data_IF_480122291211
#
_entry.id   IF_480122291211
#
_cell.length_a   1.000
_cell.length_b   1.000
_cell.length_c   1.000
_cell.angle_alpha   90.00
_cell.angle_beta   90.00
_cell.angle_gamma   90.00
#
_symmetry.space_group_name_H-M   'P 1'
#
loop_
_entity.id
_entity.type
_entity.pdbx_description
1 polymer ?
#
# COMPACT_ATOMS: atom_id res chain seq x y z
N UNK A 1 -3.10 -9.28 0.61
CA UNK A 1 -3.51 -8.79 1.82
C UNK A 1 -4.97 -8.42 1.66
N UNK A 2 -5.96 -9.23 2.05
CA UNK A 2 -7.11 -8.90 1.62
C UNK A 2 -7.35 -9.43 -0.33
N UNK A 3 -6.41 -9.87 -0.85
CA UNK A 3 -6.33 -10.51 -2.12
C UNK A 3 -7.07 -11.95 -2.05
N UNK A 4 -7.24 -12.97 -0.59
CA UNK A 4 -7.81 -13.77 -0.74
C UNK A 4 -9.47 -14.43 -0.46
N UNK A 5 -10.26 -13.10 -0.48
CA UNK A 5 -11.30 -13.18 -0.47
C UNK A 5 -12.56 -12.77 -0.78
N UNK A 6 -12.38 -12.05 -2.34
CA UNK A 6 -13.68 -12.43 -3.16
C UNK A 6 -13.14 -13.24 -4.35
N UNK A 7 -12.58 -14.07 -4.52
CA UNK A 7 -12.48 -15.44 -4.84
C UNK A 7 -12.71 -16.89 -4.03
N UNK A 8 -13.99 -17.18 -4.24
CA UNK A 8 -14.63 -18.68 -3.44
C UNK A 8 -13.49 -19.58 -4.37
N UNK A 9 -12.09 -19.57 -4.07
CA UNK A 9 -11.29 -20.52 -4.64
C UNK A 9 -10.58 -21.01 -3.30
N UNK A 10 -10.78 -21.95 -2.49
CA UNK A 10 -10.43 -23.02 -1.86
C UNK A 10 -9.23 -23.43 -2.83
N UNK A 11 -7.90 -22.60 -3.04
CA UNK A 11 -6.76 -23.25 -3.28
C UNK A 11 -6.28 -23.77 -2.50
N UNK A 12 -5.85 -25.44 -2.84
CA UNK A 12 -5.30 -25.98 -2.11
C UNK A 12 -3.38 -25.38 -1.91
N UNK A 13 -3.03 -24.61 -0.62
CA UNK A 13 -1.81 -23.97 -1.43
C UNK A 13 -0.63 -25.00 -0.86
N UNK A 14 0.86 -24.81 -1.80
CA UNK A 14 1.81 -24.98 -1.89
C UNK A 14 2.28 -24.33 -1.04
N UNK A 15 3.59 -24.62 -0.55
CA UNK A 15 3.99 -23.44 1.05
C UNK A 15 4.75 -22.65 -0.36
N UNK A 16 4.10 -21.80 -0.58
CA UNK A 16 4.91 -20.31 -1.29
C UNK A 16 5.51 -19.69 0.07
N UNK A 17 6.68 -19.51 -0.15
CA UNK A 17 7.44 -18.87 0.64
C UNK A 17 6.73 -17.29 0.11
N UNK A 18 6.43 -16.45 1.14
CA UNK A 18 6.00 -15.39 0.90
C UNK A 18 7.63 -14.27 0.97
N UNK A 19 7.42 -13.52 -0.27
CA UNK A 19 8.66 -13.17 -0.23
C UNK A 19 8.38 -11.26 -0.03
N UNK A 20 8.92 -10.89 0.36
CA UNK A 20 9.08 -9.67 0.77
C UNK A 20 9.40 -8.56 -0.84
N UNK A 21 7.83 -7.64 -0.71
CA UNK A 21 8.01 -6.92 -2.18
C UNK A 21 8.59 -5.82 -1.75
N UNK A 22 9.70 -4.94 -1.88
CA UNK A 22 9.67 -3.17 -1.12
C UNK A 22 9.45 -2.12 -2.04
N UNK A 23 8.83 -1.04 -1.87
CA UNK A 23 8.32 0.13 -2.72
C UNK A 23 9.67 1.02 -2.97
N UNK A 24 9.47 1.67 -3.94
CA UNK A 24 10.57 2.97 -3.95
C UNK A 24 11.78 3.54 -2.97
N UNK A 25 10.76 3.99 -1.69
CA UNK A 25 11.51 4.20 -0.55
C UNK A 25 11.72 3.36 0.79
N UNK A 26 11.42 2.01 0.02
CA UNK A 26 11.92 0.64 1.21
C UNK A 26 11.03 0.28 2.04
N UNK A 27 9.60 0.84 1.53
CA UNK A 27 8.80 0.12 2.71
C UNK A 27 7.88 -1.27 2.08
N UNK A 28 7.44 -1.92 2.61
CA UNK A 28 6.90 -3.41 2.48
C UNK A 28 5.52 -3.16 1.60
N UNK A 29 5.69 -3.51 0.33
CA UNK A 29 3.96 -3.40 -0.34
C UNK A 29 3.13 -3.49 0.09
N UNK A 30 2.97 -4.81 1.13
CA UNK A 30 1.96 -5.31 1.92
C UNK A 30 1.46 -4.06 3.24
N UNK A 31 2.66 -3.74 3.90
CA UNK A 31 2.00 -2.35 5.02
C UNK A 31 2.20 -1.09 4.22
N UNK A 32 2.36 -0.94 2.71
CA UNK A 32 1.74 0.23 2.23
C UNK A 32 0.51 0.43 2.00
N UNK A 33 -0.57 -0.93 1.11
CA UNK A 33 -1.26 -1.28 1.34
C UNK A 33 -2.37 -1.28 2.45
N UNK A 34 -1.78 -1.69 3.18
CA UNK A 34 -2.77 -1.47 4.40
C UNK A 34 -2.92 0.04 5.14
N UNK A 35 -1.66 0.75 4.41
CA UNK A 35 -1.56 2.10 5.39
C UNK A 35 -2.60 2.83 4.38
N UNK A 36 -2.60 2.83 3.17
CA UNK A 36 -3.34 3.08 2.25
C UNK A 36 -4.71 3.24 2.49
N UNK A 37 -5.38 1.68 3.04
CA UNK A 37 -6.78 1.12 3.09
C UNK A 37 -7.13 1.81 4.76
N UNK A 38 -6.56 1.79 5.80
CA UNK A 38 -6.52 2.65 6.83
C UNK A 38 -6.79 3.94 7.01
N UNK A 39 -5.67 4.65 5.83
CA UNK A 39 -5.95 6.14 5.73
C UNK A 39 -7.31 6.40 4.94
N UNK A 40 -7.68 5.87 4.41
CA UNK A 40 -8.92 6.12 3.67
C UNK A 40 -9.97 5.93 4.30
N UNK A 41 -9.82 4.73 5.47
CA UNK A 41 -10.86 4.39 6.04
C UNK A 41 -11.01 5.69 7.00
N UNK A 42 -9.77 5.99 7.38
CA UNK A 42 -9.74 7.44 8.97
C UNK A 42 -9.96 8.30 8.32
N UNK A 43 -10.24 8.74 6.54
CA UNK A 43 -10.46 10.27 6.26
C UNK A 43 -9.63 10.84 6.44
N UNK A 44 -8.08 10.17 6.28
CA UNK A 44 -6.74 11.04 6.40
C UNK A 44 -6.26 10.91 4.48
N UNK A 45 -7.06 11.86 4.25
CA UNK A 45 -6.61 12.25 2.86
C UNK A 45 -5.15 12.69 2.39
N UNK A 46 -3.86 12.56 3.37
CA UNK A 46 -2.79 13.25 3.14
C UNK A 46 -2.06 12.09 3.10
N UNK A 47 -2.07 11.09 4.13
CA UNK A 47 -1.56 9.98 4.49
C UNK A 47 -2.21 9.07 3.29
N UNK A 48 -3.10 9.07 2.74
CA UNK A 48 -4.04 8.23 1.82
C UNK A 48 -3.04 8.82 0.31
N UNK A 49 -2.77 9.72 0.23
CA UNK A 49 -2.66 10.42 -1.53
C UNK A 49 -0.67 9.90 -0.92
N UNK A 50 -0.44 10.17 -0.08
CA UNK A 50 1.11 9.60 0.06
C UNK A 50 1.12 8.19 -0.22
N UNK A 51 0.47 7.28 0.46
CA UNK A 51 0.11 5.81 0.25
C UNK A 51 -0.16 5.33 -1.06
N UNK A 52 -1.05 6.16 -1.77
CA UNK A 52 -1.14 5.71 -3.14
C UNK A 52 -0.58 5.97 -3.69
N UNK A 53 0.35 7.41 -3.92
CA UNK A 53 1.79 7.60 -4.87
C UNK A 53 2.67 6.77 -4.69
N UNK A 54 3.31 6.31 -3.12
CA UNK A 54 3.86 5.33 -3.54
C UNK A 54 3.93 4.46 -3.88
N UNK A 55 2.83 3.55 -3.86
CA UNK A 55 2.83 2.42 -4.46
C UNK A 55 2.98 2.69 -5.83
N UNK A 56 2.39 3.55 -6.08
CA UNK A 56 2.26 4.13 -7.80
C UNK A 56 3.88 3.93 -8.65
N UNK A 57 4.27 5.40 -7.86
CA UNK A 57 5.66 5.41 -8.50
C UNK A 57 6.65 4.71 -8.47
N UNK A 58 6.26 3.22 -7.22
CA UNK A 58 7.19 2.50 -7.65
C UNK A 58 7.00 1.02 -8.50
N UNK A 59 6.25 1.83 -9.39
CA UNK A 59 6.04 1.47 -11.22
C UNK A 59 4.89 0.13 -10.61
N UNK A 60 3.59 0.45 -9.61
CA UNK A 60 2.78 -0.55 -9.35
C UNK A 60 1.21 0.33 -10.19
N UNK A 61 1.24 0.76 -11.09
CA UNK A 61 0.38 2.15 -11.39
C UNK A 61 -1.16 1.37 -11.94
N UNK A 62 -1.09 0.17 -12.54
CA UNK A 62 -2.13 -0.73 -12.57
C UNK A 62 -2.42 -1.04 -11.73
N UNK A 63 -1.81 -1.96 -10.57
CA UNK A 63 -1.69 -2.42 -9.42
C UNK A 63 -2.70 -1.45 -8.91
N UNK A 64 -2.33 -0.71 -8.59
CA UNK A 64 -2.69 0.48 -7.65
C UNK A 64 -4.14 1.06 -7.90
N UNK A 65 -4.60 0.96 -9.37
CA UNK A 65 -5.93 1.43 -9.50
C UNK A 65 -6.72 0.31 -9.24
N UNK A 66 -6.22 -1.32 -9.00
CA UNK A 66 -7.12 -2.67 -8.75
C UNK A 66 -7.16 -2.53 -7.74
N UNK A 67 -6.33 -2.10 -6.99
CA UNK A 67 -5.95 -2.70 -5.55
C UNK A 67 -7.55 -1.05 -4.59
N UNK A 68 -7.16 -0.01 -5.01
CA UNK A 68 -8.40 1.07 -5.24
C UNK A 68 -9.81 0.71 -5.59
N UNK A 69 -9.92 -0.09 -6.52
CA UNK A 69 -11.34 -1.29 -6.91
C UNK A 69 -11.53 -1.96 -5.44
N UNK A 70 -10.30 -2.99 -5.28
CA UNK A 70 -10.89 -3.36 -4.10
C UNK A 70 -11.61 -2.90 -3.02
N UNK A 71 -10.74 -1.56 -2.22
CA UNK A 71 -11.09 -0.76 -1.70
C UNK A 71 -12.65 -0.70 -1.97
N UNK A 72 -13.07 0.36 -3.22
CA UNK A 72 -14.04 0.63 -3.09
C UNK A 72 -15.55 -0.40 -3.13
N UNK A 73 -15.29 -1.80 -3.29
CA UNK A 73 -15.88 -2.54 -3.04
C UNK A 73 -16.06 -2.91 -1.70
N UNK A 74 -14.95 -3.33 -0.79
CA UNK A 74 -15.11 -3.20 0.62
C UNK A 74 -15.44 -2.16 1.58
N UNK A 75 -15.55 -0.84 0.53
CA UNK A 75 -16.13 0.37 1.59
C UNK A 75 -17.42 1.07 1.53
N UNK A 76 -17.79 0.51 -0.07
CA UNK A 76 -18.85 1.60 -0.79
C UNK A 76 -19.95 0.37 -1.30
N UNK A 77 -19.43 -1.09 -0.91
CA UNK A 77 -20.89 -1.66 -1.37
C UNK A 77 -21.64 -1.81 -0.28
N UNK A 78 -23.38 -1.94 -1.18
CA UNK A 78 -24.27 -1.79 0.23
C UNK A 78 -24.91 -3.08 0.28
N UNK A 79 -24.86 -4.06 -0.32
CA UNK A 79 -24.96 -5.82 -0.29
C UNK A 79 -23.73 -6.48 -0.46
N UNK A 80 -23.45 -7.80 0.17
CA UNK A 80 -22.37 -8.71 -0.13
C UNK A 80 -22.79 -9.01 -1.54
N UNK A 81 -23.91 -8.77 -2.20
CA UNK A 81 -24.53 -9.96 -3.26
C UNK A 81 -24.69 -9.02 -4.56
N UNK A 82 -24.62 -7.24 -4.21
CA UNK A 82 -25.03 -6.73 -5.32
C UNK A 82 -24.09 -6.92 -6.36
N UNK A 83 -24.73 -7.23 -7.76
CA UNK A 83 -24.09 -6.81 -8.66
C UNK A 83 -23.53 -5.61 -8.77
N UNK A 84 -22.22 -5.87 -9.51
CA UNK A 84 -21.36 -4.01 -9.75
C UNK A 84 -22.50 -2.72 -10.14
N UNK A 85 -23.66 -3.17 -10.34
CA UNK A 85 -24.51 -2.11 -11.66
C UNK A 85 -24.80 -1.29 -11.09
N UNK A 86 -24.63 -0.66 -9.39
CA UNK A 86 -25.11 0.89 -8.62
C UNK A 86 -24.14 1.10 -7.89
N UNK A 87 -23.11 1.13 -7.92
CA UNK A 87 -21.28 1.32 -7.24
C UNK A 87 -21.29 3.00 -7.64
N UNK A 88 -21.63 3.54 -7.35
CA UNK A 88 -20.82 5.12 -7.82
C UNK A 88 -19.30 5.31 -7.39
N UNK A 89 -18.72 4.62 -6.55
CA UNK A 89 -17.47 4.59 -6.55
C UNK A 89 -16.59 3.62 -6.54
N UNK A 90 -17.34 2.12 -7.55
CA UNK A 90 -16.65 1.61 -8.16
C UNK A 90 -16.26 2.39 -9.93
N UNK A 91 -17.79 3.13 -10.08
CA UNK A 91 -17.66 3.78 -11.61
C UNK A 91 -16.68 4.75 -11.57
N UNK A 92 -16.72 5.97 -10.25
CA UNK A 92 -15.37 6.15 -10.35
C UNK A 92 -14.10 5.94 -10.62
N UNK A 93 -13.87 5.03 -9.84
CA UNK A 93 -12.32 4.10 -9.96
C UNK A 93 -12.30 3.52 -11.60
N UNK A 94 -12.94 2.68 -12.11
CA UNK A 94 -12.84 2.58 -13.28
C UNK A 94 -12.97 3.12 -14.54
N UNK A 95 -13.86 4.43 -14.75
CA UNK A 95 -13.96 5.38 -15.15
C UNK A 95 -12.45 6.52 -14.94
N UNK A 96 -11.68 6.53 -13.57
CA UNK A 96 -10.63 7.43 -14.07
C UNK A 96 -9.31 6.35 -14.46
N UNK A 97 -9.43 4.95 -13.76
CA UNK A 97 -8.81 3.98 -14.34
C UNK A 97 -8.38 3.94 -16.24
N UNK A 98 -10.22 4.63 -16.68
CA UNK A 98 -10.18 3.97 -18.37
C UNK A 98 -9.62 5.81 -18.74
N UNK A 99 -9.34 6.78 -18.12
CA UNK A 99 -9.11 8.32 -18.73
C UNK A 99 -7.35 8.01 -18.20
N UNK A 100 -6.93 7.52 -17.19
CA UNK A 100 -5.65 7.18 -17.03
C UNK A 100 -4.80 6.04 -18.28
N UNK A 101 -5.41 5.17 -18.58
CA UNK A 101 -5.06 4.02 -20.12
C UNK A 101 -5.26 4.99 -21.41
N UNK A 102 -5.80 5.94 -21.32
CA UNK A 102 -5.74 6.37 -22.15
C UNK A 102 -4.64 7.45 -22.48
N UNK A 103 -4.20 8.16 -21.26
CA UNK A 103 -2.89 9.29 -21.44
C UNK A 103 -2.23 8.55 -20.17
N UNK A 104 -1.34 7.89 -19.76
CA UNK A 104 -0.57 7.32 -18.17
C UNK A 104 -0.39 8.55 -17.99
N UNK A 105 0.68 9.48 -18.59
CA UNK A 105 1.70 10.12 -18.20
C UNK A 105 0.79 11.29 -17.19
N UNK A 106 -0.36 12.51 -18.26
CA UNK A 106 -0.91 13.45 -17.78
C UNK A 106 -1.86 12.92 -17.03
N UNK A 107 -2.43 11.77 -16.48
CA UNK A 107 -3.61 12.00 -16.03
C UNK A 107 -3.45 10.82 -14.61
N UNK A 108 -1.76 10.85 -13.86
CA UNK A 108 -1.66 10.20 -12.97
C UNK A 108 -2.39 11.30 -11.54
N UNK A 109 -3.16 11.95 -11.68
CA UNK A 109 -4.35 13.06 -11.11
C UNK A 109 -5.38 12.08 -10.92
N UNK A 110 -5.77 11.09 -11.51
CA UNK A 110 -7.07 10.28 -11.35
C UNK A 110 -6.78 9.41 -10.70
N UNK A 111 -5.50 9.15 -9.98
CA UNK A 111 -5.15 8.40 -8.47
C UNK A 111 -6.17 9.26 -7.14
N UNK A 112 -5.60 10.45 -7.66
CA UNK A 112 -5.33 11.29 -6.22
C UNK A 112 -7.18 11.42 -6.80
N UNK A 113 -7.65 12.16 -7.02
CA UNK A 113 -9.51 11.96 -7.43
C UNK A 113 -9.68 10.58 -6.72
N UNK A 114 -9.93 9.68 -7.00
CA UNK A 114 -9.72 8.21 -6.54
C UNK A 114 -9.91 8.30 -5.19
N UNK A 115 -8.42 8.60 -4.25
CA UNK A 115 -8.22 8.39 -2.89
C UNK A 115 -8.74 9.84 -2.12
N UNK A 116 -8.98 10.72 -3.20
CA UNK A 116 -9.57 12.03 -1.88
C UNK A 116 -11.26 11.74 -1.93
N UNK A 117 -11.62 11.21 -3.08
CA UNK A 117 -13.27 10.85 -2.97
C UNK A 117 -13.62 9.97 -1.72
N UNK A 118 -12.84 9.33 -2.11
CA UNK A 118 -13.46 7.92 -1.12
C UNK A 118 -13.03 8.61 0.02
N UNK A 119 -11.54 9.37 0.67
CA UNK A 119 -11.97 9.57 1.58
C UNK A 119 -12.87 10.61 2.42
N UNK A 120 -13.55 11.22 1.13
CA UNK A 120 -14.75 12.31 1.53
C UNK A 120 -15.85 11.80 1.71
N UNK A 121 -15.95 10.29 1.61
CA UNK A 121 -17.61 10.14 0.99
C UNK A 121 -17.78 8.31 2.66
N UNK A 122 -18.75 8.51 2.97
CA UNK A 122 -19.24 7.93 3.98
C UNK A 122 -19.00 6.13 3.74
N UNK A 123 -18.35 5.79 4.90
CA UNK A 123 -18.00 4.21 4.45
C UNK A 123 -19.10 3.10 4.83
N UNK A 124 -19.02 2.24 4.39
CA UNK A 124 -19.87 0.89 4.71
C UNK A 124 -18.94 -0.48 4.85
N UNK A 125 -18.76 -0.30 6.19
CA UNK A 125 -17.86 -2.11 6.45
C UNK A 125 -18.58 -3.02 6.89
N UNK A 126 -19.98 -2.56 7.10
CA UNK A 126 -20.88 -3.75 7.22
C UNK A 126 -20.66 -5.19 6.68
N UNK A 127 -21.09 -5.06 5.47
CA UNK A 127 -20.97 -6.09 4.65
C UNK A 127 -19.30 -6.83 4.72
N UNK A 128 -18.68 -6.54 4.66
CA UNK A 128 -17.07 -6.64 5.19
C UNK A 128 -17.02 -7.21 6.39
N UNK A 129 -17.45 -6.35 7.45
CA UNK A 129 -17.39 -7.31 8.59
C UNK A 129 -18.11 -8.30 8.61
N UNK A 130 -19.31 -8.62 8.16
CA UNK A 130 -20.14 -9.42 8.16
C UNK A 130 -19.94 -10.80 7.71
N UNK A 131 -19.08 -10.53 6.44
CA UNK A 131 -18.36 -11.89 5.68
C UNK A 131 -17.01 -12.15 5.74
N UNK A 132 -16.13 -11.01 6.08
CA UNK A 132 -15.00 -11.73 6.44
C UNK A 132 -14.75 -11.92 8.27
N UNK A 133 -14.93 -11.30 8.78
CA UNK A 133 -15.39 -11.69 10.47
C UNK A 133 -16.17 -12.65 11.22
N UNK A 134 -17.02 -12.84 10.11
CA UNK A 134 -18.37 -13.81 10.66
C UNK A 134 -19.24 -12.71 11.50
N UNK A 135 -19.23 -11.71 11.94
CA UNK A 135 -19.94 -11.10 12.73
C UNK A 135 -20.99 -9.93 12.64
N UNK A 136 -22.07 -10.21 13.64
CA UNK A 136 -22.70 -9.23 13.25
C UNK A 136 -22.60 -7.59 14.18
N UNK A 137 -23.42 -6.92 12.97
CA UNK A 137 -22.82 -5.32 13.67
C UNK A 137 -24.23 -4.59 13.64
N UNK A 138 -24.11 -3.47 14.23
CA UNK A 138 -25.14 -2.14 14.49
C UNK A 138 -23.88 -1.14 14.03
N UNK A 139 -24.22 -0.29 12.90
CA UNK A 139 -24.17 1.20 12.94
C UNK A 139 -24.15 1.84 13.72
N UNK A 140 -22.95 2.72 14.29
CA UNK A 140 -23.90 3.79 15.56
C UNK A 140 -23.50 5.49 15.02
N UNK A 141 -22.80 5.65 14.04
CA UNK A 141 -22.75 7.00 13.36
C UNK A 141 -22.47 7.14 11.68
N UNK A 142 -22.88 8.47 11.53
CA UNK A 142 -23.01 8.95 9.96
C UNK A 142 -21.98 10.13 9.63
N UNK A 143 -21.20 10.04 9.21
CA UNK A 143 -20.71 11.53 8.89
C UNK A 143 -22.08 12.22 7.65
N UNK A 144 -21.73 13.54 7.74
CA UNK A 144 -22.67 14.88 7.53
C UNK A 144 -22.90 14.64 5.94
N UNK A 145 -22.58 14.66 4.99
CA UNK A 145 -22.25 14.72 4.01
C UNK A 145 -20.92 14.15 2.86
N UNK A 146 -21.17 13.59 1.53
CA UNK A 146 -20.54 13.14 0.83
C UNK A 146 -19.67 14.13 -0.03
N UNK A 147 -18.13 14.22 -0.62
CA UNK A 147 -17.84 14.86 -1.74
C UNK A 147 -17.15 14.44 -2.58
N UNK A 148 -17.24 14.89 -3.75
CA UNK A 148 -16.44 14.40 -4.71
C UNK A 148 -15.52 15.26 -5.46
N UNK A 149 -14.01 14.90 -5.20
CA UNK A 149 -12.67 15.51 -5.14
C UNK A 149 -12.60 15.70 -6.94
N UNK A 150 -11.89 17.12 -6.94
CA UNK A 150 -11.40 16.83 -8.00
C UNK A 150 -9.43 17.09 -7.86
N UNK A 151 -8.77 16.13 -8.04
CA UNK A 151 -6.88 16.01 -7.82
C UNK A 151 -6.55 16.91 -8.68
N UNK A 152 -5.60 18.20 -8.35
CA UNK A 152 -4.77 19.33 -9.44
C UNK A 152 -3.86 18.32 -9.50
N UNK A 153 -3.73 18.17 -11.35
CA UNK A 153 -2.82 17.48 -11.56
C UNK A 153 -1.58 17.74 -11.51
N UNK A 154 -0.96 19.34 -11.52
CA UNK A 154 -0.22 19.92 -10.78
C UNK A 154 0.32 19.31 -9.27
N UNK A 155 0.04 19.13 -8.82
CA UNK A 155 -0.14 18.76 -6.88
C UNK A 155 0.75 17.40 -7.46
N UNK A 156 0.16 16.51 -8.18
CA UNK A 156 1.13 15.10 -8.13
C UNK A 156 2.60 15.39 -7.74
N UNK A 157 3.36 16.12 -8.64
CA UNK A 157 4.54 16.51 -8.29
C UNK A 157 5.33 16.64 -6.91
N UNK A 158 3.97 16.59 -5.72
CA UNK A 158 4.55 16.64 -4.61
C UNK A 158 4.47 15.23 -4.25
N UNK A 159 4.81 14.00 -4.89
CA UNK A 159 4.72 12.89 -4.86
C UNK A 159 6.10 12.21 -5.21
N UNK A 160 6.49 12.93 -6.31
CA UNK A 160 8.00 12.73 -6.44
C UNK A 160 8.78 13.51 -6.58
N UNK A 161 9.26 14.24 -5.09
CA UNK A 161 10.08 15.15 -4.70
C UNK A 161 11.46 14.82 -5.28
N UNK A 162 12.27 15.65 -5.71
CA UNK A 162 14.06 15.34 -5.94
C UNK A 162 14.30 15.35 -5.00
N UNK A 163 15.23 14.52 -4.56
CA UNK A 163 16.61 14.66 -3.45
C UNK A 163 17.93 14.51 -3.96
N UNK A 164 18.14 15.13 -5.32
CA UNK A 164 19.73 15.31 -5.77
C UNK A 164 20.60 16.04 -5.14
N UNK A 165 19.68 17.22 -4.34
CA UNK A 165 20.76 17.72 -3.02
C UNK A 165 21.26 17.22 -1.76
N UNK A 166 20.51 15.42 -1.56
CA UNK A 166 21.05 14.90 -0.27
C UNK A 166 21.84 13.71 -0.69
N UNK A 167 22.97 13.69 0.87
CA UNK A 167 23.68 12.44 0.89
C UNK A 167 22.62 11.28 0.24
N UNK A 168 23.05 10.30 -1.05
CA UNK A 168 21.93 9.41 -0.89
C UNK A 168 21.84 8.34 0.32
N UNK A 169 22.73 8.19 1.05
CA UNK A 169 22.24 7.12 2.26
C UNK A 169 21.33 8.39 3.53
N UNK A 170 20.84 9.04 3.34
CA UNK A 170 20.06 10.25 3.67
C UNK A 170 18.69 10.15 3.33
N UNK A 171 18.61 9.90 1.93
CA UNK A 171 17.55 10.07 1.14
C UNK A 171 16.12 9.54 1.79
N UNK A 172 16.53 8.26 2.44
CA UNK A 172 15.30 7.91 3.29
C UNK A 172 14.94 8.25 4.12
N UNK A 173 15.38 9.44 4.59
CA UNK A 173 15.51 9.76 5.80
C UNK A 173 14.09 11.02 5.55
N UNK A 174 14.26 11.60 4.61
CA UNK A 174 13.97 12.59 4.22
C UNK A 174 12.54 11.50 2.99
N UNK A 175 12.54 11.14 2.48
CA UNK A 175 11.45 10.40 1.39
C UNK A 175 10.12 9.51 2.47
N UNK A 176 11.20 9.08 3.36
CA UNK A 176 10.15 8.37 4.50
C UNK A 176 9.13 9.58 5.19
N UNK A 177 8.26 9.52 4.70
CA UNK A 177 6.74 10.48 5.89
C UNK A 177 6.85 9.73 6.75
N UNK A 178 5.51 9.00 6.12
CA UNK A 178 4.80 8.92 7.39
C UNK A 178 5.25 7.27 7.68
N UNK A 179 4.96 6.61 9.28
CA UNK A 179 5.41 5.01 9.30
C UNK A 179 4.09 4.55 8.92
N UNK A 180 4.45 3.14 8.76
CA UNK A 180 3.75 2.34 8.48
C UNK A 180 2.30 2.13 9.72
N UNK A 181 1.25 1.90 8.94
CA UNK A 181 0.07 1.80 10.26
C UNK A 181 -0.02 -0.09 10.05
N UNK A 182 0.79 -0.14 11.53
CA UNK A 182 0.46 -1.96 11.33
C UNK A 182 -0.28 -2.19 12.75
N UNK A 183 -1.19 -0.85 13.26
CA UNK A 183 -1.96 -1.86 14.71
C UNK A 183 -3.32 -2.61 14.43
N UNK A 184 -3.44 -3.28 12.81
CA UNK A 184 -4.39 -4.12 12.41
C UNK A 184 -3.74 -5.13 12.50
N UNK A 185 -2.62 -5.53 11.87
CA UNK A 185 -1.56 -6.83 11.49
C UNK A 185 -2.05 -8.04 11.61
N UNK A 186 -2.75 -8.14 13.39
CA UNK A 186 -3.06 -9.76 13.78
C UNK A 186 -4.40 -9.88 13.28
N UNK A 187 -5.51 -8.79 13.77
CA UNK A 187 -6.48 -8.37 13.09
C UNK A 187 -7.12 -8.92 11.38
N UNK A 188 -5.99 -8.43 10.24
CA UNK A 188 -6.00 -8.38 8.98
C UNK A 188 -5.24 -10.21 8.62
N UNK A 189 -4.57 -10.81 9.54
CA UNK A 189 -3.53 -11.64 9.01
C UNK A 189 -2.59 -11.36 7.69
N UNK A 190 -2.08 -9.90 8.36
CA UNK A 190 -0.94 -9.45 7.84
C UNK A 190 0.27 -10.11 7.80
N UNK A 191 0.91 -10.93 6.62
CA UNK A 191 1.91 -11.34 6.68
C UNK A 191 3.65 -10.19 7.61
N UNK A 192 4.08 -11.02 8.34
CA UNK A 192 5.03 -9.89 8.47
C UNK A 192 6.17 -10.88 8.73
N UNK A 193 7.20 -10.58 8.20
CA UNK A 193 8.63 -11.01 8.39
C UNK A 193 9.18 -11.49 9.71
N UNK A 194 9.32 -12.90 9.66
CA UNK A 194 9.85 -12.92 10.88
C UNK A 194 11.62 -12.50 11.51
N UNK A 195 11.95 -12.18 10.45
CA UNK A 195 13.41 -11.15 10.28
C UNK A 195 13.34 -10.05 9.64
N UNK A 196 12.75 -8.88 10.12
CA UNK A 196 12.95 -7.85 9.11
C UNK A 196 14.39 -7.26 9.17
N UNK A 197 14.98 -7.44 9.98
CA UNK A 197 16.61 -7.13 10.01
C UNK A 197 17.38 -7.52 8.40
N UNK A 198 16.99 -9.11 8.46
CA UNK A 198 17.47 -9.64 7.44
C UNK A 198 16.91 -9.15 6.23
N UNK A 199 15.78 -8.76 5.74
CA UNK A 199 14.84 -8.05 4.86
C UNK A 199 15.59 -6.45 4.57
N UNK A 200 15.95 -5.49 5.56
CA UNK A 200 15.80 -4.31 5.36
C UNK A 200 17.55 -4.21 5.35
N UNK A 201 18.44 -4.99 6.13
CA UNK A 201 19.54 -4.61 6.33
C UNK A 201 20.48 -5.21 5.52
N UNK A 202 20.52 -6.69 5.09
CA UNK A 202 21.41 -7.83 4.56
C UNK A 202 20.92 -7.43 2.43
N UNK A 203 19.60 -7.91 2.79
CA UNK A 203 19.13 -8.22 1.42
C UNK A 203 17.76 -7.25 0.68
N UNK A 204 18.22 -6.06 1.21
CA UNK A 204 17.35 -5.04 0.84
C UNK A 204 17.29 -4.79 -0.66
N UNK A 205 17.82 -5.03 -1.67
CA UNK A 205 17.96 -4.70 -2.51
C UNK A 205 17.49 -6.16 -3.65
N UNK A 206 17.97 -7.41 -3.14
CA UNK A 206 17.26 -8.53 -3.05
C UNK A 206 15.64 -7.78 -3.39
N UNK A 207 14.78 -7.88 -1.92
CA UNK A 207 13.59 -7.29 -1.82
C UNK A 207 12.73 -6.14 -2.56
N UNK A 208 13.57 -5.39 -3.07
CA UNK A 208 13.41 -4.17 -3.65
C UNK A 208 13.20 -4.64 -5.01
N UNK A 209 14.28 -5.36 -6.08
CA UNK A 209 14.03 -5.92 -7.01
C UNK A 209 12.88 -6.68 -7.54
N UNK A 210 11.67 -6.77 -6.89
CA UNK A 210 10.64 -7.29 -6.81
C UNK A 210 9.57 -6.34 -7.13
N UNK A 211 9.90 -5.07 -7.07
CA UNK A 211 9.43 -3.89 -7.53
C UNK A 211 9.68 -3.24 -9.00
N UNK A 212 8.85 -2.98 -9.79
CA UNK A 212 9.12 -2.56 -11.14
C UNK A 212 10.33 -1.48 -11.68
N UNK A 213 10.01 -0.65 -10.55
CA UNK A 213 10.87 0.70 -10.24
C UNK A 213 12.18 -0.03 -10.53
N UNK A 214 12.55 -0.96 -9.25
CA UNK A 214 13.83 -1.35 -8.72
C UNK A 214 14.50 -2.48 -10.11
N UNK A 215 13.63 -2.83 -10.26
CA UNK A 215 13.80 -4.03 -11.02
C UNK A 215 14.57 -3.32 -12.58
N UNK A 216 13.52 -2.44 -12.99
CA UNK A 216 14.08 -1.20 -14.15
C UNK A 216 15.77 -0.90 -13.87
N UNK A 217 15.53 -0.49 -12.63
CA UNK A 217 17.05 0.22 -12.21
C UNK A 217 18.42 -0.63 -12.42
N UNK A 218 17.89 -1.78 -12.07
CA UNK A 218 18.92 -2.66 -11.89
C UNK A 218 19.31 -3.61 -13.05
N UNK A 219 18.00 -3.54 -13.78
CA UNK A 219 18.56 -4.45 -15.01
C UNK A 219 19.36 -3.12 -16.28
N UNK A 220 18.88 -1.97 -16.29
CA UNK A 220 19.99 -0.80 -16.88
C UNK A 220 21.26 -1.03 -16.19
N UNK A 221 21.83 -1.42 -15.39
CA UNK A 221 23.03 -1.82 -14.92
C UNK A 221 23.51 -3.40 -15.19
N UNK A 222 22.94 -3.82 -15.63
CA UNK A 222 23.13 -5.40 -16.35
C UNK A 222 22.87 -6.39 -15.01
N UNK A 223 22.02 -5.77 -13.88
CA UNK A 223 21.78 -6.54 -12.63
C UNK A 223 20.88 -7.61 -12.72
N UNK A 224 21.28 -9.22 -12.25
CA UNK A 224 20.16 -10.13 -12.16
C UNK A 224 20.03 -10.77 -10.86
N UNK A 225 18.45 -11.04 -10.70
CA UNK A 225 18.02 -11.75 -9.10
C UNK A 225 18.64 -13.06 -8.91
N UNK A 226 19.79 -13.06 -8.27
CA UNK A 226 19.86 -14.76 -7.66
C UNK A 226 18.88 -14.94 -6.61
N UNK A 227 18.24 -15.84 -6.87
CA UNK A 227 16.65 -15.94 -6.34
C UNK A 227 17.62 -17.52 -4.78
N UNK A 228 18.75 -17.98 -4.99
CA UNK A 228 19.42 -19.05 -4.06
C UNK A 228 20.23 -18.60 -3.18
N UNK A 229 20.35 -17.46 -3.39
CA UNK A 229 21.65 -16.08 -2.94
C UNK A 229 20.96 -15.25 -2.23
N UNK A 230 19.92 -14.76 -2.06
CA UNK A 230 18.64 -13.71 -2.17
C UNK A 230 19.71 -12.29 -2.33
N UNK A 231 20.26 -11.83 -3.35
CA UNK A 231 20.80 -11.42 -4.03
C UNK A 231 20.73 -10.71 -5.35
N UNK A 232 20.94 -9.48 -5.88
CA UNK A 232 21.39 -8.65 -7.12
C UNK A 232 22.98 -9.06 -7.45
N UNK A 233 22.95 -9.46 -8.55
CA UNK A 233 24.31 -10.08 -9.26
C UNK A 233 24.89 -8.92 -10.44
N UNK A 234 25.65 -8.36 -10.71
CA UNK A 234 25.95 -7.40 -11.58
C UNK A 234 27.28 -8.36 -12.36
N UNK A 235 27.07 -7.78 -13.48
CA UNK A 235 28.16 -8.00 -14.76
C UNK A 235 29.23 -8.57 -14.69
N UNK A 236 29.80 -6.84 -14.10
CA UNK A 236 30.92 -6.35 -13.75
C UNK A 236 30.90 -5.14 -12.63
N UNK A 237 32.17 -5.28 -11.98
CA UNK A 237 32.80 -4.67 -11.30
C UNK A 237 32.14 -3.16 -11.25
N UNK A 238 32.44 -2.32 -12.48
CA UNK A 238 31.87 -1.51 -12.99
C UNK A 238 30.85 -0.71 -13.24
N UNK A 239 30.02 -1.76 -13.81
CA UNK A 239 28.33 -1.74 -13.69
C UNK A 239 27.76 -1.28 -12.46
N UNK A 240 28.27 -2.39 -11.48
CA UNK A 240 27.77 -2.21 -9.76
C UNK A 240 28.10 -0.90 -9.26
N UNK A 241 29.24 -0.72 -9.24
CA UNK A 241 29.79 1.06 -8.95
C UNK A 241 28.87 1.98 -9.40
N UNK A 242 28.67 1.89 -10.99
CA UNK A 242 27.83 3.19 -11.44
C UNK A 242 26.40 2.80 -10.44
N UNK A 243 25.53 1.66 -10.28
CA UNK A 243 24.66 1.52 -9.63
C UNK A 243 24.58 1.79 -8.57
N UNK A 244 25.42 1.29 -7.50
CA UNK A 244 25.22 1.90 -6.28
C UNK A 244 25.61 3.42 -5.77
N UNK A 245 26.55 4.20 -7.40
CA UNK A 245 26.62 5.65 -7.10
C UNK A 245 25.36 6.44 -7.12
N UNK A 246 24.53 5.53 -7.68
CA UNK A 246 22.56 6.51 -7.81
C UNK A 246 21.82 6.06 -6.78
N UNK A 247 22.16 4.79 -6.48
CA UNK A 247 21.19 4.20 -5.74
C UNK A 247 21.13 3.27 -4.36
N UNK A 248 22.67 3.40 -3.93
CA UNK A 248 23.27 2.83 -2.69
C UNK A 248 21.88 3.70 -1.25
N UNK A 249 21.06 3.66 -0.87
CA UNK A 249 20.17 3.99 0.30
C UNK A 249 20.79 3.60 1.45
N UNK A 250 21.82 2.55 1.55
CA UNK A 250 22.34 2.28 2.97
C UNK A 250 21.46 1.73 4.20
N UNK A 251 20.43 1.29 3.76
CA UNK A 251 19.53 1.01 4.66
C UNK A 251 19.47 0.79 6.78
N UNK A 252 21.20 0.07 6.19
CA UNK A 252 21.15 -0.55 8.04
C UNK A 252 21.85 0.63 8.62
N UNK A 253 22.99 1.69 7.97
CA UNK A 253 23.40 3.08 8.51
C UNK A 253 21.98 4.44 8.63
N UNK A 254 20.65 4.38 8.74
CA UNK A 254 19.71 4.78 8.65
C UNK A 254 19.42 4.92 10.32
N UNK A 255 18.75 6.10 11.05
CA UNK A 255 18.00 6.20 12.28
C UNK A 255 16.99 5.10 12.58
N UNK A 256 16.84 4.69 13.85
CA UNK A 256 16.35 4.27 14.44
C UNK A 256 14.51 4.72 13.68
N UNK A 257 14.37 6.05 14.15
CA UNK A 257 13.41 6.52 13.36
C UNK A 257 12.94 6.17 12.12
N UNK A 258 14.04 6.40 11.09
CA UNK A 258 13.92 6.06 9.90
C UNK A 258 13.43 4.41 9.64
N UNK A 259 13.82 3.69 10.51
CA UNK A 259 13.87 2.13 10.36
C UNK A 259 12.74 2.01 11.34
N UNK A 260 12.29 2.56 11.75
CA UNK A 260 10.70 2.44 12.22
C UNK A 260 9.37 2.56 11.74
N UNK A 261 9.67 3.90 11.08
CA UNK A 261 8.96 3.95 9.56
C UNK A 261 8.82 3.11 8.82
N UNK A 262 9.68 2.43 8.45
CA UNK A 262 9.36 1.42 7.62
C UNK A 262 8.91 -0.44 8.17
N UNK A 263 9.63 -0.37 9.36
CA UNK A 263 9.44 -2.14 9.91
C UNK A 263 8.14 -1.60 11.26
N UNK A 264 7.91 -0.55 11.40
CA UNK A 264 6.78 0.03 12.95
C UNK A 264 7.57 -0.33 14.07
N UNK A 265 7.13 0.44 15.04
CA UNK A 265 7.36 -0.08 16.45
C UNK A 265 7.04 -1.32 17.27
N UNK A 266 8.17 -1.96 17.33
CA UNK A 266 7.80 -3.35 18.36
C UNK A 266 6.76 -3.32 19.72
N UNK A 267 6.98 -1.72 20.08
CA UNK A 267 6.15 -1.79 21.21
C UNK A 267 4.41 -1.39 20.58
N UNK A 268 4.18 -0.94 19.45
CA UNK A 268 2.90 -1.14 19.31
C UNK A 268 2.01 -1.98 19.51
N UNK A 269 1.10 -1.64 20.51
CA UNK A 269 -0.55 -2.28 20.36
C UNK A 269 -1.04 -2.79 19.60
N UNK A 270 -1.31 -4.47 19.28
CA UNK A 270 -2.47 -4.65 18.22
C UNK A 270 -3.72 -4.72 18.88
N UNK A 271 -4.63 -4.17 17.95
CA UNK A 271 -5.98 -3.98 18.38
C UNK A 271 -7.14 -4.92 17.54
N UNK A 272 -7.99 -4.89 18.40
CA UNK A 272 -9.05 -6.18 18.01
C UNK A 272 -9.80 -5.68 17.31
N UNK A 273 -10.74 -6.55 17.21
CA UNK A 273 -12.11 -6.48 16.23
C UNK A 273 -13.07 -5.54 17.04
N UNK A 274 -12.99 -5.64 18.49
CA UNK A 274 -13.88 -4.28 18.84
C UNK A 274 -13.58 -2.98 18.43
N UNK A 275 -12.37 -3.10 19.25
CA UNK A 275 -11.62 -1.62 19.22
C UNK A 275 -11.89 -1.45 17.51
N UNK A 276 -11.13 -2.17 16.51
CA UNK A 276 -11.52 -1.98 14.98
C UNK A 276 -13.45 -1.12 14.66
N UNK A 277 -13.77 -1.90 15.16
CA UNK A 277 -15.39 -1.61 14.80
C UNK A 277 -15.98 -0.65 15.58
N UNK A 278 -15.80 -0.28 17.12
CA UNK A 278 -15.78 1.02 17.60
C UNK A 278 -15.16 1.97 16.90
N UNK A 279 -14.20 1.95 16.81
CA UNK A 279 -13.21 3.26 16.00
C UNK A 279 -14.10 3.38 14.75
N UNK A 280 -14.19 2.69 14.00
CA UNK A 280 -15.46 3.43 12.38
C UNK A 280 -16.50 3.39 12.67
N UNK A 281 -16.99 3.42 13.83
CA UNK A 281 -18.32 3.81 14.14
C UNK A 281 -19.42 2.23 14.45
N UNK A 282 -18.76 1.28 14.39
CA UNK A 282 -19.76 0.06 14.59
C UNK A 282 -19.89 -0.65 15.87
N UNK A 283 -21.06 -1.47 16.06
CA UNK A 283 -21.12 -2.25 17.60
C UNK A 283 -21.29 -3.71 17.14
N UNK A 284 -20.66 -4.35 17.90
CA UNK A 284 -20.92 -5.83 17.69
C UNK A 284 -21.83 -6.36 18.15
N UNK A 285 -22.98 -7.36 17.60
CA UNK A 285 -24.10 -7.54 19.07
C UNK A 285 -23.95 -9.15 18.09
N UNK A 286 -24.59 -9.95 19.67
CA UNK A 286 -24.86 -11.21 19.93
C UNK A 286 -25.77 -11.72 19.16
N UNK A 287 -25.72 -13.60 18.78
CA UNK A 287 -26.34 -13.53 17.73
C UNK A 287 -27.61 -13.66 18.92
N UNK A 288 -28.80 -13.34 18.79
CA UNK A 288 -30.01 -13.95 20.06
C UNK A 288 -30.43 -15.11 18.71
#
# INVERSE_FOLDING_TARGET
MLTNHFTEEEVDQPVYTHIVRLSRYLYSITDVKQSLFLSILGHDGEQALFWGYELYFSGFQEETFDYLLDIAKILFQIYALDCDEDNHMIDLVNYSLYLWRLSPHDSDHQLGNCILTMCNHNHNLAPFIRTYFKTNIEKTSHLSDNIYITFDSEKVNNYTPSYSDKPLYKVLQYARKYAVNKTYNQLFQTYTPENLNEVYFKNWLYHASFSPLWEQRILEYGGIVDEEKHQVIFEDEDLEEEFYSKWNYEPDEQSIETHQKAMGNKEDLQNDLETFCKQYGYKIIEDV
#
